data_IF_996171468943
#
_entry.id   IF_996171468943
#
_cell.length_a   1.000
_cell.length_b   1.000
_cell.length_c   1.000
_cell.angle_alpha   90.00
_cell.angle_beta   90.00
_cell.angle_gamma   90.00
#
_symmetry.space_group_name_H-M   'P 1'
#
loop_
_entity.id
_entity.type
_entity.pdbx_description
1 polymer ?
#
# COMPACT_ATOMS: atom_id res chain seq x y z
N UNK A 1 8.52 -6.94 14.89
CA UNK A 1 9.36 -6.11 14.52
C UNK A 1 11.29 -5.82 14.50
N UNK A 2 10.99 -6.55 16.25
CA UNK A 2 12.92 -6.23 16.41
C UNK A 2 13.94 -7.44 15.71
N UNK A 3 12.81 -8.75 15.14
CA UNK A 3 13.74 -9.76 14.95
C UNK A 3 14.51 -9.33 13.95
N UNK A 4 15.71 -9.97 13.99
CA UNK A 4 17.26 -9.34 12.87
C UNK A 4 17.06 -9.90 11.54
N UNK A 5 17.13 -9.36 10.23
CA UNK A 5 17.21 -9.45 9.50
C UNK A 5 18.69 -9.41 8.72
N UNK A 6 19.25 -10.26 7.90
CA UNK A 6 20.31 -10.05 7.16
C UNK A 6 19.91 -8.78 6.00
N UNK A 7 21.29 -7.74 5.70
CA UNK A 7 20.79 -6.98 5.03
C UNK A 7 22.01 -7.18 4.13
N UNK A 8 22.90 -7.95 4.19
CA UNK A 8 24.22 -8.42 3.52
C UNK A 8 24.05 -8.74 2.10
N UNK A 9 24.97 -8.54 1.28
CA UNK A 9 25.08 -8.79 -0.34
C UNK A 9 24.50 -10.16 -0.42
N UNK A 10 23.75 -10.59 -1.94
CA UNK A 10 22.88 -11.21 -1.97
C UNK A 10 22.91 -11.93 -3.58
N UNK A 11 23.75 -13.32 -3.41
CA UNK A 11 23.72 -14.18 -5.07
C UNK A 11 22.18 -14.65 -5.09
N UNK A 12 21.04 -14.42 -6.37
CA UNK A 12 20.31 -14.84 -6.54
C UNK A 12 20.20 -15.09 -8.07
N UNK A 13 19.65 -16.46 -8.62
CA UNK A 13 19.08 -16.49 -9.68
C UNK A 13 20.79 -15.72 -10.67
N UNK A 14 21.58 -16.13 -10.72
CA UNK A 14 22.91 -15.22 -11.69
C UNK A 14 22.89 -14.00 -11.62
N UNK A 15 22.31 -13.40 -10.25
CA UNK A 15 22.58 -12.22 -10.09
C UNK A 15 22.94 -11.15 -9.00
N UNK A 16 23.49 -10.37 -8.95
CA UNK A 16 24.15 -10.02 -7.35
C UNK A 16 23.39 -8.75 -7.01
N UNK A 17 22.99 -8.61 -5.88
CA UNK A 17 22.48 -7.47 -5.03
C UNK A 17 23.38 -6.90 -4.43
N UNK A 18 24.09 -5.84 -4.08
CA UNK A 18 25.02 -5.16 -3.40
C UNK A 18 24.37 -3.82 -2.95
N UNK A 19 23.32 -3.10 -3.71
CA UNK A 19 22.79 -1.68 -3.52
C UNK A 19 21.71 -1.76 -1.97
N UNK A 20 22.00 -0.79 -1.43
CA UNK A 20 21.32 -0.40 -0.65
C UNK A 20 21.48 -1.63 0.71
N UNK A 21 22.25 -2.08 1.06
CA UNK A 21 22.67 -3.22 1.47
C UNK A 21 23.50 -2.89 3.01
N UNK A 22 22.61 -3.24 4.53
CA UNK A 22 23.38 -2.28 5.50
C UNK A 22 23.71 -3.35 6.19
N UNK A 23 24.27 -4.63 5.96
CA UNK A 23 24.69 -5.70 6.55
C UNK A 23 23.85 -6.58 7.44
N UNK A 24 23.34 -5.92 8.99
CA UNK A 24 22.45 -6.46 9.50
C UNK A 24 21.46 -5.63 10.41
N UNK A 25 20.25 -5.19 10.09
CA UNK A 25 19.41 -4.65 10.97
C UNK A 25 18.03 -4.77 11.07
N UNK A 26 17.49 -4.59 12.79
CA UNK A 26 16.04 -5.18 12.70
C UNK A 26 15.07 -4.73 11.96
N UNK A 27 13.82 -6.30 11.46
CA UNK A 27 13.05 -5.58 10.92
C UNK A 27 12.15 -4.40 10.57
N UNK A 28 12.07 -3.55 11.32
CA UNK A 28 11.80 -2.18 11.86
C UNK A 28 12.41 -1.36 11.10
N UNK A 29 13.78 -1.80 10.85
CA UNK A 29 14.62 -0.30 10.28
C UNK A 29 15.20 -0.83 8.70
N UNK A 30 14.89 -2.18 8.35
CA UNK A 30 14.95 -2.96 6.50
C UNK A 30 13.84 -2.04 6.54
N UNK A 31 13.02 -2.44 7.06
CA UNK A 31 11.16 -2.21 5.94
C UNK A 31 11.45 -0.58 6.40
N UNK A 32 11.56 0.50 7.25
CA UNK A 32 12.09 1.54 7.16
C UNK A 32 12.92 2.20 6.21
N UNK A 33 13.91 1.61 6.28
CA UNK A 33 14.86 1.98 5.07
C UNK A 33 14.70 1.25 3.34
N UNK A 34 13.67 0.86 3.15
CA UNK A 34 13.48 -0.16 1.75
C UNK A 34 14.52 -0.59 1.85
N UNK A 35 15.28 -1.78 2.51
CA UNK A 35 16.54 -2.22 2.23
C UNK A 35 16.25 -3.66 1.56
N UNK A 36 16.76 -3.45 -0.07
CA UNK A 36 16.10 -4.50 -1.18
C UNK A 36 17.16 -6.03 -0.56
N UNK A 37 18.42 -5.93 0.09
CA UNK A 37 19.00 -7.54 0.36
C UNK A 37 17.87 -7.88 1.77
N UNK A 38 17.66 -7.21 2.80
CA UNK A 38 16.46 -7.48 3.95
C UNK A 38 14.98 -8.28 2.93
N UNK A 39 14.67 -7.40 1.93
CA UNK A 39 13.50 -8.32 0.99
C UNK A 39 14.13 -9.45 0.20
N UNK A 40 14.85 -9.45 -0.30
CA UNK A 40 15.19 -10.63 -1.01
C UNK A 40 15.92 -11.73 0.09
N UNK A 41 16.13 -11.53 1.35
CA UNK A 41 16.80 -12.55 2.21
C UNK A 41 15.43 -13.43 3.10
N UNK A 42 14.28 -12.40 3.14
CA UNK A 42 13.24 -12.84 3.30
C UNK A 42 12.59 -13.43 2.59
N UNK A 43 12.63 -13.01 1.27
CA UNK A 43 12.20 -13.85 0.14
C UNK A 43 12.46 -15.40 -0.02
N UNK A 44 13.54 -15.25 -0.34
CA UNK A 44 14.76 -16.61 -0.16
C UNK A 44 14.17 -17.89 1.02
N UNK A 45 13.82 -17.27 2.39
CA UNK A 45 13.61 -17.75 3.29
C UNK A 45 11.55 -18.37 3.27
N UNK A 46 11.03 -17.49 2.59
CA UNK A 46 9.70 -17.90 2.68
C UNK A 46 9.18 -18.23 1.21
N UNK A 47 10.00 -18.62 0.31
CA UNK A 47 9.58 -18.51 -1.11
C UNK A 47 8.80 -17.69 -1.88
N UNK A 48 9.35 -17.55 -3.18
CA UNK A 48 8.28 -16.13 -4.70
C UNK A 48 7.15 -16.33 -4.13
N UNK A 49 6.69 -17.63 -4.31
CA UNK A 49 5.40 -18.64 -4.50
C UNK A 49 4.80 -18.15 -3.55
N UNK A 50 5.38 -17.88 -2.26
CA UNK A 50 4.46 -17.80 -0.97
C UNK A 50 4.13 -16.41 -0.95
N UNK A 51 5.18 -15.40 -2.03
CA UNK A 51 5.03 -13.70 -1.84
C UNK A 51 3.71 -13.86 -2.97
N UNK A 52 4.09 -14.30 -4.13
CA UNK A 52 2.96 -14.07 -5.08
C UNK A 52 1.46 -14.93 -4.36
N UNK A 53 1.32 -15.93 -3.47
CA UNK A 53 -0.14 -16.25 -3.42
C UNK A 53 -0.78 -15.34 -2.12
N UNK A 54 0.40 -14.15 -1.32
CA UNK A 54 -0.16 -13.47 -0.36
C UNK A 54 -0.57 -12.54 -0.95
N UNK A 55 0.33 -11.79 -2.35
CA UNK A 55 -0.38 -10.38 -2.64
C UNK A 55 -1.71 -11.11 -3.30
N UNK A 56 -1.64 -12.08 -4.10
CA UNK A 56 -3.20 -12.30 -4.23
C UNK A 56 -4.45 -12.30 -3.08
N UNK A 57 -4.16 -12.75 -2.64
CA UNK A 57 -4.68 -12.72 -1.20
C UNK A 57 -4.96 -11.59 -0.56
N UNK A 58 -4.26 -10.15 -1.01
CA UNK A 58 -4.05 -8.65 -0.78
C UNK A 58 -4.92 -8.00 -2.26
N UNK A 59 -5.49 -8.92 -3.31
CA UNK A 59 -6.37 -8.05 -4.16
C UNK A 59 -5.44 -7.91 -5.68
N UNK A 60 -3.77 -8.02 -5.54
CA UNK A 60 -3.24 -7.74 -6.73
C UNK A 60 -3.80 -9.05 -7.92
N UNK A 61 -4.29 -8.33 -8.84
CA UNK A 61 -4.61 -9.12 -10.03
C UNK A 61 -3.86 -8.94 -11.58
N UNK A 62 -2.75 -8.36 -11.47
CA UNK A 62 -1.72 -7.99 -12.48
C UNK A 62 -1.20 -9.43 -12.62
N UNK A 63 -0.09 -9.68 -13.48
CA UNK A 63 0.63 -10.77 -13.77
C UNK A 63 1.81 -10.55 -12.85
N UNK A 64 2.16 -11.50 -12.11
CA UNK A 64 3.67 -11.55 -11.26
C UNK A 64 4.27 -12.72 -11.49
N UNK A 65 5.62 -12.69 -11.99
CA UNK A 65 6.53 -13.86 -11.69
C UNK A 65 7.17 -14.25 -10.87
N UNK A 66 7.59 -15.12 -10.27
CA UNK A 66 7.70 -15.77 -8.81
C UNK A 66 9.41 -15.89 -9.23
N UNK A 67 10.29 -14.26 -9.76
CA UNK A 67 11.46 -14.22 -9.63
C UNK A 67 12.00 -13.12 -8.98
N UNK A 68 13.60 -13.18 -8.85
CA UNK A 68 13.96 -12.19 -7.64
C UNK A 68 13.66 -11.12 -7.20
N UNK A 69 13.31 -10.03 -8.58
CA UNK A 69 13.25 -8.97 -9.08
C UNK A 69 11.84 -8.51 -8.46
N UNK A 70 10.87 -9.62 -8.26
CA UNK A 70 9.34 -9.58 -7.79
C UNK A 70 9.65 -9.14 -6.53
N UNK A 71 9.92 -9.11 -5.49
CA UNK A 71 10.25 -8.23 -4.08
C UNK A 71 11.33 -7.25 -4.14
N UNK A 72 11.50 -6.14 -5.72
CA UNK A 72 12.20 -5.69 -5.44
C UNK A 72 11.11 -4.74 -6.32
N UNK A 73 10.24 -5.21 -6.92
CA UNK A 73 9.08 -4.34 -7.29
C UNK A 73 9.11 -3.97 -8.99
N UNK A 74 9.81 -5.61 -9.26
CA UNK A 74 9.64 -5.44 -10.91
C UNK A 74 8.36 -5.67 -11.39
N UNK A 75 7.22 -6.20 -10.99
CA UNK A 75 6.18 -5.92 -12.01
C UNK A 75 5.34 -5.34 -11.55
N UNK A 76 4.68 -4.52 -12.44
CA UNK A 76 3.99 -3.77 -12.67
C UNK A 76 2.35 -3.96 -12.03
N UNK A 77 1.80 -2.88 -10.94
CA UNK A 77 0.56 -3.02 -10.44
C UNK A 77 0.14 -1.88 -10.56
N UNK A 78 -1.28 -2.23 -10.42
CA UNK A 78 -2.51 -1.09 -10.56
C UNK A 78 -2.34 0.04 -9.45
N UNK A 79 -2.41 0.80 -9.56
CA UNK A 79 -2.29 1.81 -8.28
C UNK A 79 -3.52 1.12 -7.12
N UNK A 80 -4.79 1.64 -8.23
CA UNK A 80 -5.97 1.27 -7.12
C UNK A 80 -5.99 0.43 -6.40
N UNK A 81 -5.56 -0.77 -6.82
CA UNK A 81 -5.25 -2.64 -6.34
C UNK A 81 -4.25 -2.44 -5.58
N UNK A 82 -3.13 -1.80 -5.62
CA UNK A 82 -2.14 -1.46 -4.47
C UNK A 82 -2.62 -0.49 -3.15
N UNK A 83 -3.44 0.70 -3.26
CA UNK A 83 -4.18 0.79 -2.62
C UNK A 83 -5.14 0.38 -1.63
N UNK A 84 -5.73 -0.52 -2.11
CA UNK A 84 -6.60 -1.21 -1.59
C UNK A 84 -5.83 -2.60 -0.45
N UNK A 85 -4.77 -2.49 -1.27
CA UNK A 85 -3.95 -3.81 -0.06
C UNK A 85 -3.66 -3.17 1.12
N UNK A 86 -2.90 -1.98 1.04
CA UNK A 86 -2.65 -1.01 2.08
C UNK A 86 -3.91 -0.50 2.84
N UNK A 87 -5.13 -0.59 2.25
CA UNK A 87 -6.65 -0.43 2.32
C UNK A 87 -6.65 -1.83 4.15
N UNK A 88 -6.51 -2.59 3.61
CA UNK A 88 -6.82 -4.25 3.95
C UNK A 88 -5.72 -4.04 5.44
N UNK A 89 -4.20 -3.19 5.41
CA UNK A 89 -3.67 -3.50 6.61
C UNK A 89 -4.10 -1.85 7.81
N UNK A 90 -4.76 -0.93 7.17
CA UNK A 90 -5.14 -0.06 7.67
C UNK A 90 -6.17 -0.52 8.38
N UNK A 91 -6.99 -1.07 7.78
CA UNK A 91 -8.60 -2.31 8.35
C UNK A 91 -8.24 -3.18 9.12
N UNK A 92 -7.15 -3.33 9.57
CA UNK A 92 -6.89 -4.62 10.99
C UNK A 92 -6.82 -6.04 10.28
N UNK A 93 -6.49 -5.99 8.68
CA UNK A 93 -6.09 -7.26 7.90
C UNK A 93 -7.60 -7.56 7.00
N UNK A 94 -8.54 -6.86 7.32
CA UNK A 94 -10.02 -7.01 6.53
C UNK A 94 -9.57 -6.42 5.01
N UNK A 95 -9.28 -7.26 3.71
CA UNK A 95 -9.56 -6.58 2.58
C UNK A 95 -10.98 -6.23 2.32
N UNK A 96 -11.04 -4.94 1.31
CA UNK A 96 -12.59 -4.89 0.89
C UNK A 96 -12.25 -4.90 -0.87
N UNK A 97 -12.98 -5.25 -1.70
CA UNK A 97 -12.62 -4.75 -3.16
C UNK A 97 -13.14 -3.23 -3.41
N UNK A 98 -12.40 -2.60 -4.10
CA UNK A 98 -12.88 -1.15 -4.48
C UNK A 98 -14.16 -0.69 -5.05
N UNK A 99 -14.63 0.18 -4.91
CA UNK A 99 -15.61 0.73 -6.13
C UNK A 99 -16.11 2.07 -5.67
N UNK A 100 -16.35 2.72 -6.82
CA UNK A 100 -16.68 4.10 -6.61
C UNK A 100 -18.18 3.98 -6.49
N UNK A 101 -18.90 3.03 -6.62
CA UNK A 101 -20.58 2.89 -6.76
C UNK A 101 -21.05 2.25 -5.56
N UNK A 102 -21.52 3.75 -4.76
CA UNK A 102 -22.44 3.08 -3.43
C UNK A 102 -23.45 2.51 -3.43
N UNK A 103 -24.78 3.34 -4.13
CA UNK A 103 -25.77 2.68 -4.49
C UNK A 103 -26.76 2.50 -5.88
N UNK A 104 -27.51 1.91 -6.81
CA UNK A 104 -28.14 1.57 -7.83
C UNK A 104 -29.40 2.05 -7.48
N UNK A 105 -29.88 2.61 -8.02
CA UNK A 105 -31.05 3.13 -7.93
C UNK A 105 -32.74 2.93 -9.11
N UNK A 106 -33.42 2.07 -9.08
CA UNK A 106 -34.24 1.94 -10.06
C UNK A 106 -35.46 2.81 -9.97
N UNK A 107 -35.36 4.01 -10.82
CA UNK A 107 -36.38 4.91 -10.98
C UNK A 107 -37.96 4.42 -11.90
N UNK A 108 -37.79 3.30 -12.41
CA UNK A 108 -39.25 2.91 -12.86
C UNK A 108 -40.06 2.20 -11.90
N UNK A 109 -39.66 1.61 -10.71
CA UNK A 109 -40.13 1.09 -9.45
C UNK A 109 -40.99 2.29 -8.51
N UNK A 110 -40.37 3.49 -9.19
CA UNK A 110 -40.90 4.76 -8.03
C UNK A 110 -41.20 5.95 -9.20
N UNK A 111 -42.57 5.77 -10.08
CA UNK A 111 -43.16 6.57 -10.68
C UNK A 111 -43.34 8.00 -10.21
N UNK A 112 -44.05 7.81 -9.08
CA UNK A 112 -44.54 9.40 -8.23
C UNK A 112 -43.77 10.07 -7.74
N UNK A 113 -43.07 8.89 -6.28
CA UNK A 113 -42.09 9.45 -6.13
C UNK A 113 -40.44 9.12 -5.45
N UNK A 114 -39.72 9.55 -5.78
CA UNK A 114 -38.20 8.88 -6.11
C UNK A 114 -37.69 8.59 -4.47
N UNK A 115 -38.63 8.78 -3.75
CA UNK A 115 -37.91 8.08 -2.07
C UNK A 115 -38.45 6.95 -1.95
N UNK A 116 -39.53 6.06 -2.82
CA UNK A 116 -39.78 5.11 -2.59
C UNK A 116 -39.35 4.02 -3.64
N UNK A 117 -38.21 4.56 -4.65
CA UNK A 117 -37.51 3.84 -5.28
C UNK A 117 -37.05 2.53 -5.06
N UNK A 118 -37.18 1.37 -5.56
CA UNK A 118 -36.13 -0.01 -5.34
C UNK A 118 -34.77 0.31 -5.14
N UNK A 119 -33.67 0.16 -4.15
CA UNK A 119 -32.53 0.22 -4.36
C UNK A 119 -31.52 -0.89 -4.01
N UNK A 120 -30.74 -0.76 -4.40
CA UNK A 120 -29.49 -1.99 -4.39
C UNK A 120 -28.14 -0.85 -3.86
N UNK A 121 -28.40 -1.06 -2.24
CA UNK A 121 -26.34 -0.86 -1.96
C UNK A 121 -25.74 -1.89 -2.23
N UNK A 122 -24.52 -1.16 -3.18
CA UNK A 122 -23.47 -2.03 -3.53
C UNK A 122 -22.53 -2.24 -2.46
N UNK A 123 -22.90 -2.05 -1.03
CA UNK A 123 -22.23 -1.56 -0.24
C UNK A 123 -22.03 -3.64 0.32
N UNK A 124 -22.43 -4.20 -0.31
CA UNK A 124 -22.14 -5.51 -0.22
C UNK A 124 -20.74 -5.68 -1.11
N UNK A 125 -19.41 -5.00 -1.20
CA UNK A 125 -18.41 -5.17 -1.25
C UNK A 125 -17.81 -6.74 -0.68
N UNK A 126 -17.25 -7.21 -1.91
CA UNK A 126 -16.62 -8.30 -0.96
C UNK A 126 -15.62 -8.26 -0.12
N UNK A 127 -15.45 -8.71 0.74
CA UNK A 127 -14.92 -8.35 1.99
C UNK A 127 -14.28 -9.46 2.40
N UNK A 128 -12.61 -10.13 2.71
CA UNK A 128 -12.27 -10.87 3.31
C UNK A 128 -10.80 -10.38 4.14
N UNK A 129 -10.49 -11.50 5.10
CA UNK A 129 -9.55 -11.31 5.91
C UNK A 129 -8.69 -11.85 5.29
N UNK A 130 -7.22 -10.90 4.90
CA UNK A 130 -6.18 -11.22 4.78
C UNK A 130 -4.80 -11.42 5.44
N UNK A 131 -5.00 -10.46 6.69
CA UNK A 131 -4.07 -10.91 8.04
C UNK A 131 -4.94 -10.81 8.84
N UNK A 132 -4.74 -11.87 10.13
CA UNK A 132 -4.71 -11.65 11.14
C UNK A 132 -4.76 -10.49 11.91
N UNK A 133 -5.47 -9.75 12.61
CA UNK A 133 -5.51 -8.77 13.26
C UNK A 133 -4.30 -8.09 13.99
N UNK A 134 -3.65 -9.11 14.87
CA UNK A 134 -2.02 -8.80 15.61
C UNK A 134 -1.26 -8.65 14.08
N UNK A 135 -1.12 -9.60 13.47
CA UNK A 135 -0.17 -9.28 11.97
C UNK A 135 0.07 -8.06 11.56
N UNK A 136 -1.65 -7.83 11.21
CA UNK A 136 -1.49 -6.29 10.57
C UNK A 136 -1.17 -4.58 11.58
N UNK A 137 -1.42 -5.22 12.57
CA UNK A 137 -0.98 -4.62 14.10
C UNK A 137 0.78 -3.88 13.62
N UNK A 138 1.45 -5.15 13.70
CA UNK A 138 2.84 -5.15 13.74
C UNK A 138 3.11 -4.33 11.84
N UNK A 139 1.97 -4.90 11.36
CA UNK A 139 2.55 -4.31 9.54
C UNK A 139 2.44 -2.42 10.07
N UNK A 140 1.04 -2.15 10.45
CA UNK A 140 1.17 -0.76 11.02
C UNK A 140 2.34 -0.52 11.68
N UNK A 141 2.71 -0.51 12.34
CA UNK A 141 4.32 -0.46 13.19
C UNK A 141 5.56 -0.24 11.95
N UNK A 142 5.61 -1.16 10.83
CA UNK A 142 6.23 -1.12 10.52
C UNK A 142 6.15 0.13 8.98
N UNK A 143 5.04 0.14 8.67
CA UNK A 143 4.57 1.46 8.23
C UNK A 143 4.76 2.88 8.58
N UNK A 144 4.38 2.79 9.57
CA UNK A 144 4.87 3.71 10.52
C UNK A 144 6.12 4.49 10.64
N UNK A 145 7.03 3.60 10.60
CA UNK A 145 8.60 3.79 10.98
C UNK A 145 8.81 4.24 9.64
N UNK A 146 8.25 3.81 8.35
CA UNK A 146 9.07 4.53 7.34
C UNK A 146 8.55 5.89 7.65
N UNK A 147 7.56 6.55 7.78
CA UNK A 147 7.32 7.97 8.30
C UNK A 147 8.07 8.72 8.82
N UNK A 148 7.99 7.97 10.36
CA UNK A 148 8.93 8.58 11.44
C UNK A 148 10.49 8.77 10.94
N UNK A 149 10.76 7.50 10.80
CA UNK A 149 12.82 7.42 10.06
C UNK A 149 13.26 6.78 9.36
N UNK A 150 12.15 6.52 8.21
CA UNK A 150 12.44 5.95 6.83
C UNK A 150 12.65 6.72 5.92
N UNK A 151 11.95 6.38 4.87
CA UNK A 151 12.39 6.82 3.49
C UNK A 151 10.59 7.72 3.19
N UNK A 152 10.18 7.73 3.75
CA UNK A 152 8.59 8.30 3.88
C UNK A 152 8.74 9.63 4.51
N UNK A 153 9.56 10.32 5.07
CA UNK A 153 9.61 11.03 6.11
C UNK A 153 8.98 12.81 5.79
N UNK A 154 8.81 12.73 4.43
CA UNK A 154 8.15 14.13 4.13
C UNK A 154 6.09 13.70 3.65
N UNK A 155 6.06 12.72 4.08
CA UNK A 155 4.45 12.20 4.45
C UNK A 155 4.36 12.46 6.60
N UNK A 156 4.92 12.86 7.04
CA UNK A 156 4.98 12.59 8.50
C UNK A 156 3.69 14.14 9.06
N UNK A 157 2.97 14.01 9.24
CA UNK A 157 1.64 15.13 9.67
C UNK A 157 1.69 14.96 11.49
N UNK A 158 2.49 14.27 11.89
CA UNK A 158 2.16 14.26 13.34
C UNK A 158 1.62 13.73 14.39
N UNK A 159 1.58 12.38 13.77
CA UNK A 159 0.16 11.63 14.08
C UNK A 159 0.57 9.91 14.26
N UNK A 160 0.04 9.06 13.85
CA UNK A 160 -0.16 7.36 13.70
C UNK A 160 -0.25 6.97 12.11
N UNK A 161 -0.09 7.98 11.29
CA UNK A 161 -0.06 7.56 9.97
C UNK A 161 0.85 6.75 9.13
N UNK A 162 0.72 6.05 8.36
CA UNK A 162 1.58 4.71 7.90
C UNK A 162 1.51 4.57 6.04
N UNK A 163 2.93 4.82 5.92
CA UNK A 163 2.94 4.33 4.71
C UNK A 163 4.33 3.96 3.89
N UNK A 164 4.15 3.83 2.98
CA UNK A 164 5.48 2.86 2.13
C UNK A 164 5.85 4.54 1.04
N UNK A 165 7.24 4.47 0.66
CA UNK A 165 7.63 4.78 -0.47
C UNK A 165 7.74 3.46 -1.68
N UNK A 166 7.70 3.57 -2.74
CA UNK A 166 8.59 2.86 -3.95
C UNK A 166 8.48 3.87 -5.21
N UNK A 167 10.08 3.39 -5.81
CA UNK A 167 10.84 3.83 -6.71
C UNK A 167 11.28 2.43 -7.58
N UNK A 168 10.93 2.56 -8.84
CA UNK A 168 11.43 2.29 -10.04
C UNK A 168 12.98 2.28 -10.43
N UNK A 169 13.69 1.99 -11.23
CA UNK A 169 14.93 1.67 -11.85
C UNK A 169 14.77 3.20 -12.29
N UNK A 170 15.98 4.09 -11.91
CA UNK A 170 16.39 5.39 -12.92
C UNK A 170 15.22 6.59 -12.29
N UNK A 171 14.59 6.07 -11.24
CA UNK A 171 13.50 7.01 -10.97
C UNK A 171 12.26 7.27 -11.39
N UNK A 172 11.75 6.67 -12.71
CA UNK A 172 10.72 6.69 -13.54
C UNK A 172 9.24 6.95 -13.05
N UNK A 173 9.29 5.89 -12.12
CA UNK A 173 7.90 5.83 -11.12
C UNK A 173 8.35 6.04 -9.64
N UNK A 174 7.59 7.45 -9.31
CA UNK A 174 7.84 7.96 -7.82
C UNK A 174 6.52 7.30 -7.18
N UNK A 175 6.08 6.40 -6.22
CA UNK A 175 5.25 6.14 -5.77
C UNK A 175 5.46 6.67 -4.08
N UNK A 176 4.06 6.92 -3.53
CA UNK A 176 3.85 7.18 -1.91
C UNK A 176 2.37 6.22 -1.64
N UNK A 177 1.89 5.32 -0.74
CA UNK A 177 0.95 4.64 -0.23
C UNK A 177 1.05 4.83 1.05
N UNK A 178 0.00 5.51 1.62
CA UNK A 178 -0.51 5.91 3.10
C UNK A 178 -1.73 6.55 3.51
N UNK A 179 -1.72 6.00 4.83
CA UNK A 179 -3.20 5.94 5.60
C UNK A 179 -2.79 6.78 6.69
N UNK A 180 -3.86 7.39 6.98
CA UNK A 180 -4.14 8.53 8.14
C UNK A 180 -5.37 7.74 8.81
N UNK A 181 -4.84 7.71 10.02
CA UNK A 181 -6.52 6.40 11.10
C UNK A 181 -7.20 7.58 11.44
N UNK A 182 -7.06 9.00 11.82
CA UNK A 182 -8.29 9.84 12.21
C UNK A 182 -9.41 10.22 11.44
N UNK A 183 -8.88 10.13 9.98
CA UNK A 183 -9.72 10.38 9.17
C UNK A 183 -10.40 8.66 8.20
N UNK A 184 -9.87 7.59 8.36
CA UNK A 184 -9.88 6.54 8.17
C UNK A 184 -9.68 6.27 6.18
N UNK A 185 -8.33 7.32 6.23
CA UNK A 185 -8.49 7.43 4.81
C UNK A 185 -6.86 6.48 4.14
N UNK A 186 -7.17 6.21 3.16
CA UNK A 186 -5.71 4.99 2.16
C UNK A 186 -5.40 6.13 1.06
N UNK A 187 -4.51 6.39 0.55
CA UNK A 187 -4.13 7.53 -0.58
C UNK A 187 -3.41 6.76 -1.09
N UNK A 188 -2.60 6.60 -2.63
CA UNK A 188 -2.19 6.11 -3.46
C UNK A 188 -1.52 7.64 -3.99
N UNK A 189 -0.09 7.77 -4.41
CA UNK A 189 -0.01 8.96 -5.08
C UNK A 189 0.98 8.37 -5.74
N UNK A 190 0.88 8.47 -7.52
CA UNK A 190 1.88 7.80 -8.35
C UNK A 190 2.26 9.25 -8.63
N UNK A 191 3.78 9.42 -9.24
CA UNK A 191 4.14 10.56 -10.22
C UNK A 191 5.47 10.10 -11.07
N UNK A 192 4.96 9.97 -12.84
CA UNK A 192 5.98 9.49 -13.77
C UNK A 192 6.11 10.49 -14.86
N UNK A 193 6.95 10.20 -15.86
CA UNK A 193 6.31 11.13 -17.12
C UNK A 193 5.48 9.89 -18.08
N UNK A 194 4.84 10.44 -18.96
CA UNK A 194 3.95 9.29 -19.83
C UNK A 194 4.85 9.02 -20.58
N UNK A 195 5.59 9.65 -21.26
CA UNK A 195 7.39 9.08 -22.12
C UNK A 195 7.98 7.95 -21.71
N UNK A 196 8.02 7.98 -20.20
CA UNK A 196 8.92 7.29 -19.17
C UNK A 196 10.07 7.43 -19.06
N UNK A 197 10.48 8.98 -19.61
CA UNK A 197 11.85 9.31 -19.26
C UNK A 197 11.95 9.55 -17.67
N UNK A 198 13.28 9.78 -17.02
CA UNK A 198 13.27 9.95 -15.82
C UNK A 198 12.63 10.59 -15.04
N UNK A 199 12.27 10.80 -14.29
CA UNK A 199 11.66 12.09 -13.37
C UNK A 199 12.62 13.28 -12.45
N UNK A 200 14.38 12.83 -12.50
CA UNK A 200 15.34 13.57 -11.94
C UNK A 200 14.73 13.90 -10.59
N UNK A 201 13.58 13.27 -9.79
CA UNK A 201 12.91 13.26 -8.29
C UNK A 201 13.21 11.44 -7.86
N UNK A 202 12.90 11.76 -6.18
CA UNK A 202 12.38 10.83 -5.62
C UNK A 202 11.47 10.73 -5.37
N UNK A 203 10.84 9.51 -4.40
CA UNK A 203 9.62 9.38 -3.90
C UNK A 203 9.06 10.08 -2.51
N UNK A 204 10.01 11.25 -1.76
CA UNK A 204 10.02 11.64 -1.16
C UNK A 204 9.18 12.66 -2.18
N UNK A 205 9.19 13.21 -3.20
CA UNK A 205 8.10 14.23 -4.11
C UNK A 205 6.38 13.19 -3.76
N UNK A 206 6.61 12.78 -3.75
CA UNK A 206 5.30 11.40 -3.88
C UNK A 206 4.56 11.68 -2.71
N UNK A 207 5.66 11.45 -1.37
CA UNK A 207 4.82 11.38 0.13
C UNK A 207 4.86 12.58 0.27
N UNK A 208 5.60 14.16 -0.36
CA UNK A 208 5.21 15.19 0.07
C UNK A 208 3.66 15.70 -0.42
N UNK A 209 4.00 15.38 -1.85
CA UNK A 209 2.00 15.48 -2.62
C UNK A 209 0.88 15.28 -1.68
N UNK A 210 1.37 13.28 -1.31
CA UNK A 210 0.60 13.11 -0.17
C UNK A 210 0.17 14.04 0.97
N UNK A 211 0.94 14.07 1.54
CA UNK A 211 0.96 15.06 2.85
C UNK A 211 -0.04 16.67 2.25
N UNK A 212 0.84 17.12 1.47
CA UNK A 212 -0.10 18.14 1.02
C UNK A 212 -1.35 18.30 0.75
N UNK A 213 -1.76 16.89 0.42
CA UNK A 213 -3.75 16.77 -0.03
C UNK A 213 -4.17 16.04 1.39
N UNK A 214 -3.57 15.23 2.22
CA UNK A 214 -3.56 15.15 3.84
C UNK A 214 -4.51 16.78 4.47
N UNK A 215 -2.78 17.16 4.47
CA UNK A 215 -3.03 18.38 5.31
C UNK A 215 -4.48 19.72 4.97
N UNK A 216 -4.62 19.76 3.35
CA UNK A 216 -5.83 20.52 2.24
C UNK A 216 -6.88 19.89 2.42
N UNK A 217 -7.28 18.63 2.40
CA UNK A 217 -8.66 17.71 2.62
C UNK A 217 -9.03 18.29 4.03
N UNK A 218 -10.30 18.33 4.27
CA UNK A 218 -11.12 18.57 5.21
C UNK A 218 -11.35 17.40 5.90
N UNK A 219 -11.44 17.34 7.29
CA UNK A 219 -12.42 16.33 7.99
C UNK A 219 -12.63 15.25 6.91
N UNK A 220 -12.39 14.25 6.96
CA UNK A 220 -13.23 13.21 6.59
C UNK A 220 -14.83 12.87 7.58
N UNK A 221 -15.83 13.09 6.70
CA UNK A 221 -16.61 13.07 7.59
C UNK A 221 -17.25 11.32 7.92
N UNK A 222 -16.77 11.21 9.01
CA UNK A 222 -17.32 9.83 9.79
C UNK A 222 -18.83 9.60 9.90
N UNK A 223 -20.12 10.75 9.30
CA UNK A 223 -21.14 10.39 9.49
C UNK A 223 -21.84 9.97 8.15
N UNK A 224 -21.55 8.63 7.78
CA UNK A 224 -22.51 7.47 6.86
C UNK A 224 -23.01 6.71 7.69
N UNK A 225 -22.41 5.94 9.09
CA UNK A 225 -23.67 5.06 10.13
C UNK A 225 -24.45 5.78 10.33
N UNK A 226 -25.15 6.68 10.52
CA UNK A 226 -26.53 6.73 11.05
C UNK A 226 -27.43 5.34 10.61
N UNK A 227 -27.32 4.79 11.08
CA UNK A 227 -28.61 3.93 11.54
C UNK A 227 -29.36 4.44 12.19
N UNK A 228 -30.85 4.19 12.05
CA UNK A 228 -31.94 4.43 12.86
C UNK A 228 -31.50 3.54 14.52
#
# INVERSE_FOLDING_TARGET
>A
PTTPVSASPIEWGGLRYSQGCRGSSSLKQAFASSDNCAALHLARRYSLDAVVRKARDFGITTPMAAVPGLVLGQSETLLLELTAAYAAVANGGIWTSPSTIRRLTDTETCPLDPSDCAQRSLASQRSRRVLPTDQALVMQTLLRSVIQSGTGRAAYLGGNEGGKTGTTNEGRDLTFIGYEPKRHWVMGVWLGNDDNSPTGQTSAAAAGLWWEIMRTAGQGTADAEGRP
#
